data_IF_593136802652
#
_entry.id   IF_593136802652
#
_cell.length_a   1.000
_cell.length_b   1.000
_cell.length_c   1.000
_cell.angle_alpha   90.00
_cell.angle_beta   90.00
_cell.angle_gamma   90.00
#
_symmetry.space_group_name_H-M   'P 1'
#
loop_
_entity.id
_entity.type
_entity.pdbx_description
1 polymer ?
#
# COMPACT_ATOMS: atom_id res chain seq x y z
N UNK A 1 -9.58 -9.80 17.59
CA UNK A 1 -8.90 -10.93 17.93
C UNK A 1 -8.41 -11.93 17.18
N UNK A 2 -9.40 -12.37 15.91
CA UNK A 2 -9.36 -13.41 15.08
C UNK A 2 -8.21 -12.71 13.50
N UNK A 3 -8.35 -11.38 13.39
CA UNK A 3 -7.77 -10.69 12.37
C UNK A 3 -6.43 -10.22 12.13
N UNK A 4 -5.81 -9.50 13.22
CA UNK A 4 -4.72 -9.13 14.02
C UNK A 4 -3.64 -11.00 13.32
N UNK A 5 -4.88 -11.81 14.23
CA UNK A 5 -3.84 -13.04 14.21
C UNK A 5 -3.29 -13.95 13.02
N UNK A 6 -4.45 -13.79 11.94
CA UNK A 6 -4.15 -14.34 10.89
C UNK A 6 -3.34 -14.08 10.10
N UNK A 7 -2.82 -12.64 10.67
CA UNK A 7 -1.40 -11.93 9.62
C UNK A 7 -0.06 -12.24 10.80
N UNK A 8 -0.91 -12.82 12.35
CA UNK A 8 0.39 -13.49 13.09
C UNK A 8 0.58 -14.86 13.45
N UNK A 9 -0.47 -16.20 12.90
CA UNK A 9 -0.03 -16.73 13.04
C UNK A 9 0.10 -17.87 12.34
N UNK A 10 0.42 -17.29 11.34
CA UNK A 10 0.86 -17.97 9.95
C UNK A 10 2.62 -17.33 9.61
N UNK A 11 3.62 -16.42 10.32
CA UNK A 11 4.57 -16.24 10.53
C UNK A 11 4.61 -16.11 8.64
N UNK A 12 4.38 -15.58 8.16
CA UNK A 12 4.28 -16.02 6.79
C UNK A 12 4.22 -14.66 5.85
N UNK A 13 3.80 -13.47 6.24
CA UNK A 13 3.77 -12.34 5.23
C UNK A 13 4.82 -12.18 4.55
N UNK A 14 6.37 -12.27 4.94
CA UNK A 14 7.60 -12.29 4.11
C UNK A 14 7.18 -13.44 3.34
N UNK A 15 7.29 -14.78 3.70
CA UNK A 15 7.15 -15.64 2.75
C UNK A 15 5.93 -15.22 1.42
N UNK A 16 4.71 -14.74 1.88
CA UNK A 16 3.39 -14.32 1.00
C UNK A 16 3.97 -13.37 0.04
N UNK A 17 4.34 -12.51 0.88
CA UNK A 17 5.31 -11.07 -0.50
C UNK A 17 6.25 -11.25 -1.30
N UNK A 18 6.98 -12.51 -0.83
CA UNK A 18 8.09 -12.81 -1.68
C UNK A 18 7.74 -13.71 -2.79
N UNK A 19 7.04 -14.87 -2.28
CA UNK A 19 6.19 -15.71 -3.47
C UNK A 19 5.45 -15.02 -4.43
N UNK A 20 4.37 -13.55 -4.18
CA UNK A 20 3.86 -12.87 -5.14
C UNK A 20 4.75 -12.14 -5.96
N UNK A 21 6.15 -11.73 -5.34
CA UNK A 21 7.13 -10.90 -5.71
C UNK A 21 7.73 -11.94 -7.01
N UNK A 22 7.89 -13.03 -6.59
CA UNK A 22 8.90 -13.77 -7.49
C UNK A 22 7.76 -14.38 -8.70
N UNK A 23 6.55 -14.86 -8.13
CA UNK A 23 5.41 -15.24 -9.68
C UNK A 23 5.64 -14.22 -10.53
N UNK A 24 5.18 -13.00 -10.16
CA UNK A 24 5.34 -11.82 -11.22
C UNK A 24 6.61 -10.92 -11.66
N UNK A 25 7.68 -11.86 -11.19
CA UNK A 25 8.85 -11.77 -11.45
C UNK A 25 9.28 -10.08 -11.32
N UNK A 26 8.80 -9.76 -10.07
CA UNK A 26 9.30 -8.38 -9.26
C UNK A 26 10.63 -8.53 -8.67
N UNK A 27 11.42 -7.50 -8.52
CA UNK A 27 12.70 -7.06 -8.44
C UNK A 27 12.09 -6.53 -6.84
N UNK A 28 13.18 -6.60 -6.03
CA UNK A 28 13.70 -6.46 -4.73
C UNK A 28 12.21 -6.13 -3.80
N UNK A 29 11.53 -7.72 -3.32
CA UNK A 29 10.80 -7.99 -2.08
C UNK A 29 10.68 -7.01 -1.26
N UNK A 30 9.75 -6.84 -0.38
CA UNK A 30 9.99 -5.51 0.30
C UNK A 30 10.60 -6.49 2.37
N UNK A 31 11.18 -5.87 2.85
CA UNK A 31 11.15 -6.28 3.98
C UNK A 31 9.98 -5.86 5.32
N UNK A 32 10.07 -6.46 6.15
CA UNK A 32 9.13 -6.29 7.26
C UNK A 32 9.46 -6.37 8.61
N UNK A 33 9.75 -5.32 9.24
CA UNK A 33 9.93 -5.19 10.67
C UNK A 33 8.81 -5.29 11.51
N UNK A 34 8.43 -5.46 12.27
CA UNK A 34 7.19 -5.64 13.40
C UNK A 34 7.80 -4.94 14.27
N UNK A 35 6.82 -4.28 14.96
CA UNK A 35 6.73 -3.85 16.37
C UNK A 35 5.50 -3.41 16.69
N UNK A 36 5.34 -3.53 18.58
CA UNK A 36 4.17 -4.15 19.20
C UNK A 36 4.03 -2.60 19.49
N UNK A 37 4.57 -1.64 19.48
CA UNK A 37 3.93 -0.18 20.32
C UNK A 37 4.58 1.23 19.47
N UNK A 38 4.05 1.94 20.28
CA UNK A 38 4.70 3.31 19.40
C UNK A 38 6.00 3.79 19.75
N UNK A 39 6.61 3.45 20.75
CA UNK A 39 7.96 3.99 21.61
C UNK A 39 9.05 2.43 20.56
N UNK A 40 8.25 1.55 20.31
CA UNK A 40 9.56 0.73 19.64
C UNK A 40 9.25 1.00 18.11
N UNK A 41 8.06 1.90 17.46
CA UNK A 41 8.10 1.95 16.16
C UNK A 41 8.67 3.17 15.78
N UNK A 42 8.58 4.47 16.54
CA UNK A 42 9.95 5.28 17.01
C UNK A 42 11.51 5.23 16.76
N UNK A 43 11.76 4.33 17.46
CA UNK A 43 13.09 3.72 17.96
C UNK A 43 13.53 2.99 16.56
N UNK A 44 12.76 2.17 15.72
CA UNK A 44 13.03 1.96 14.43
C UNK A 44 13.15 2.97 13.99
N UNK A 45 12.21 3.75 13.24
CA UNK A 45 12.51 5.00 12.30
C UNK A 45 13.45 5.80 12.36
N UNK A 46 14.20 5.64 13.90
CA UNK A 46 15.24 6.62 14.00
C UNK A 46 16.64 5.66 13.57
N UNK A 47 16.71 4.57 13.65
CA UNK A 47 17.87 3.44 13.57
C UNK A 47 17.66 2.96 12.14
N UNK A 48 16.57 2.98 11.28
CA UNK A 48 16.57 2.48 9.53
C UNK A 48 15.51 3.23 8.81
N UNK A 49 16.06 3.75 7.32
CA UNK A 49 14.59 3.93 6.67
C UNK A 49 13.97 3.18 6.37
N UNK A 50 12.48 3.77 6.45
CA UNK A 50 11.37 2.80 6.25
C UNK A 50 10.73 3.34 5.10
N UNK A 51 9.88 3.02 3.57
CA UNK A 51 9.16 3.81 2.85
C UNK A 51 7.83 3.77 2.85
N UNK A 52 7.19 2.67 4.01
CA UNK A 52 5.73 2.42 4.42
C UNK A 52 5.15 2.26 5.83
N UNK A 53 4.78 3.15 6.94
CA UNK A 53 4.24 2.05 8.04
C UNK A 53 2.87 1.62 7.90
N UNK A 54 2.42 0.31 8.20
CA UNK A 54 1.30 -0.14 8.10
C UNK A 54 0.93 -0.28 9.58
N UNK A 55 -0.35 0.70 10.10
CA UNK A 55 -0.87 0.08 11.45
C UNK A 55 -2.08 -0.66 11.01
N UNK A 56 -2.08 -1.16 12.69
CA UNK A 56 -2.98 -2.26 12.51
C UNK A 56 -3.92 -2.05 13.50
N UNK A 57 -5.13 -1.71 13.93
CA UNK A 57 -5.85 -1.89 15.27
C UNK A 57 -5.77 -2.72 15.86
N UNK A 58 -5.73 -2.45 16.88
CA UNK A 58 -5.75 -3.54 18.14
C UNK A 58 -6.92 -3.63 18.98
N UNK A 59 -7.37 -4.41 19.21
CA UNK A 59 -8.83 -4.60 20.02
C UNK A 59 -8.04 -4.28 21.65
N UNK A 60 -6.74 -4.16 22.04
CA UNK A 60 -6.68 -3.97 23.13
C UNK A 60 -6.35 -2.15 24.03
N UNK A 61 -7.07 -1.52 23.09
CA UNK A 61 -7.11 -0.52 23.72
C UNK A 61 -6.39 0.93 23.51
N UNK A 62 -5.42 1.09 22.64
CA UNK A 62 -4.46 1.80 22.32
C UNK A 62 -4.93 2.84 21.07
N UNK A 63 -4.87 3.85 21.26
CA UNK A 63 -5.12 4.76 20.35
C UNK A 63 -3.83 5.28 18.93
N UNK A 64 -4.25 4.05 17.95
CA UNK A 64 -3.36 4.31 16.54
C UNK A 64 -3.09 5.52 15.74
N UNK A 65 -4.67 6.08 15.97
CA UNK A 65 -4.77 7.57 15.73
C UNK A 65 -3.19 8.24 16.22
N UNK A 66 -3.15 8.63 17.30
CA UNK A 66 -2.41 9.43 17.78
C UNK A 66 -1.28 8.71 17.72
N UNK A 67 -0.69 7.31 17.37
CA UNK A 67 0.59 6.81 17.43
C UNK A 67 0.95 7.40 15.87
N UNK A 68 -0.20 7.44 14.69
CA UNK A 68 0.19 7.73 13.50
C UNK A 68 0.44 9.43 13.39
N UNK A 69 -0.12 10.04 14.27
CA UNK A 69 0.26 11.37 14.23
C UNK A 69 1.57 12.29 14.78
N UNK A 70 2.09 10.96 16.18
CA UNK A 70 3.08 11.30 16.57
C UNK A 70 4.24 10.99 15.74
N UNK A 71 4.05 9.93 14.37
CA UNK A 71 4.91 9.61 13.60
C UNK A 71 4.94 10.36 12.29
N UNK A 72 3.64 10.87 11.76
CA UNK A 72 3.36 12.46 11.03
C UNK A 72 4.28 13.28 10.98
N UNK A 73 4.44 14.01 12.43
CA UNK A 73 5.12 14.92 13.21
C UNK A 73 6.56 14.58 13.15
N UNK A 74 7.16 13.76 13.03
CA UNK A 74 8.53 13.41 12.69
C UNK A 74 8.66 13.22 11.32
N UNK A 75 8.17 12.01 11.00
CA UNK A 75 8.29 11.92 9.18
C UNK A 75 7.23 12.32 8.78
N UNK A 76 7.21 13.90 8.42
CA UNK A 76 5.61 14.24 7.64
C UNK A 76 5.66 13.45 5.76
N UNK A 77 6.66 12.81 5.25
CA UNK A 77 6.76 12.33 4.17
C UNK A 77 6.13 10.76 4.01
N UNK A 78 6.52 10.11 5.29
CA UNK A 78 6.58 8.67 5.56
C UNK A 78 4.67 8.33 5.52
N UNK A 79 4.56 7.50 4.20
CA UNK A 79 3.15 6.92 4.31
C UNK A 79 2.55 6.10 5.32
N UNK A 80 1.45 6.18 5.53
CA UNK A 80 0.83 5.36 7.13
C UNK A 80 -0.22 5.18 6.33
N UNK A 81 -0.57 3.91 6.26
CA UNK A 81 -1.86 3.34 6.23
C UNK A 81 -2.42 2.35 7.39
N UNK A 82 -3.69 2.55 7.55
CA UNK A 82 -4.03 1.52 8.41
C UNK A 82 -4.59 0.46 7.89
N UNK A 83 -4.28 -0.72 8.04
CA UNK A 83 -5.06 -1.86 7.88
C UNK A 83 -5.73 -2.67 8.71
N UNK A 84 -7.04 -3.21 8.34
CA UNK A 84 -8.10 -2.75 9.82
C UNK A 84 -9.25 -4.06 9.45
N UNK A 85 -9.31 -5.03 9.74
CA UNK A 85 -10.79 -6.27 9.63
C UNK A 85 -12.09 -5.15 9.78
N UNK A 86 -12.31 -5.66 8.62
CA UNK A 86 -13.49 -4.10 8.74
C UNK A 86 -14.93 -4.30 9.16
N UNK A 87 -14.84 -4.02 10.84
CA UNK A 87 -15.71 -4.80 11.73
C UNK A 87 -16.98 -3.33 11.63
N UNK A 88 -18.20 -3.52 11.80
CA UNK A 88 -18.70 -2.44 12.24
C UNK A 88 -17.98 -1.43 13.73
N UNK A 89 -17.89 -1.80 14.37
CA UNK A 89 -16.88 -1.20 15.84
C UNK A 89 -15.59 -0.48 14.73
N UNK A 90 -14.89 -0.97 14.47
CA UNK A 90 -13.83 -0.43 13.77
C UNK A 90 -14.57 0.41 12.30
N UNK A 91 -15.13 0.65 11.83
CA UNK A 91 -15.92 1.40 11.00
C UNK A 91 -16.47 2.50 11.77
N UNK A 92 -16.77 2.24 13.11
CA UNK A 92 -17.38 3.80 13.56
C UNK A 92 -16.19 4.42 14.48
N UNK A 93 -15.22 3.92 14.90
CA UNK A 93 -14.22 4.46 15.25
C UNK A 93 -13.21 5.29 14.45
N UNK A 94 -13.16 4.76 13.10
CA UNK A 94 -12.35 5.46 12.07
C UNK A 94 -13.31 6.65 11.54
N UNK A 95 -14.43 6.37 11.71
CA UNK A 95 -15.61 7.40 11.27
C UNK A 95 -15.73 8.88 12.11
N UNK A 96 -15.04 9.06 13.76
CA UNK A 96 -14.91 9.47 14.13
C UNK A 96 -13.52 9.70 14.83
N UNK A 97 -12.36 9.33 14.23
CA UNK A 97 -11.18 9.69 14.18
C UNK A 97 -10.57 10.72 13.26
N UNK A 98 -9.37 11.68 14.18
CA UNK A 98 -9.04 12.53 13.02
C UNK A 98 -8.07 11.20 12.07
N UNK A 99 -8.30 11.23 10.76
CA UNK A 99 -7.06 10.90 9.96
C UNK A 99 -6.21 11.55 8.69
N UNK A 100 -6.11 12.79 9.46
CA UNK A 100 -4.89 13.79 9.31
C UNK A 100 -4.07 13.44 8.48
N UNK A 101 -3.16 12.53 9.95
CA UNK A 101 -1.94 11.57 9.67
C UNK A 101 -2.18 10.48 8.79
N UNK A 102 -3.26 9.64 8.21
CA UNK A 102 -3.24 8.83 7.58
C UNK A 102 -3.66 8.74 6.51
N UNK A 103 -2.99 8.11 5.03
CA UNK A 103 -2.96 8.00 4.12
C UNK A 103 -3.87 7.35 3.45
N UNK A 104 -3.91 6.17 3.81
CA UNK A 104 -4.66 5.45 3.31
C UNK A 104 -5.59 4.52 4.69
N UNK A 105 -6.52 4.01 4.15
CA UNK A 105 -6.80 2.86 5.61
C UNK A 105 -7.82 1.65 4.05
N UNK A 106 -7.33 0.76 4.54
CA UNK A 106 -7.89 -0.59 3.79
C UNK A 106 -8.16 -1.88 4.65
N UNK A 107 -9.31 -2.53 4.45
CA UNK A 107 -9.88 -3.16 4.62
C UNK A 107 -9.19 -4.70 4.76
N UNK A 108 -8.71 -5.48 5.63
CA UNK A 108 -8.05 -6.88 5.29
C UNK A 108 -9.53 -8.03 5.40
N UNK A 109 -9.82 -8.47 4.22
CA UNK A 109 -10.69 -9.17 4.16
C UNK A 109 -9.89 -10.91 3.75
N UNK A 110 -8.17 -11.07 4.50
CA UNK A 110 -7.92 -12.83 4.17
C UNK A 110 -6.63 -12.16 2.84
N UNK A 111 -6.90 -11.59 1.98
CA UNK A 111 -6.06 -11.61 0.77
C UNK A 111 -4.96 -10.78 0.95
N UNK A 112 -3.77 -12.07 0.48
CA UNK A 112 -2.37 -11.01 0.86
C UNK A 112 -2.31 -10.66 -0.37
N UNK A 113 -2.54 -10.86 -1.65
CA UNK A 113 -2.46 -9.77 -2.39
C UNK A 113 -2.72 -8.37 -2.22
N UNK A 114 -3.37 -7.76 -1.44
CA UNK A 114 -3.66 -6.62 -0.60
C UNK A 114 -2.06 -5.76 -0.23
N UNK A 115 -1.25 -6.55 0.32
CA UNK A 115 -0.41 -6.03 1.08
C UNK A 115 0.71 -5.25 0.02
N UNK A 116 0.78 -6.37 -1.35
CA UNK A 116 1.58 -5.76 -2.74
C UNK A 116 0.44 -4.87 -3.51
N UNK A 117 -0.76 -5.21 -3.34
CA UNK A 117 -1.61 -3.91 -3.84
C UNK A 117 -0.95 -2.39 -2.81
N UNK A 118 -1.59 -2.61 -1.52
CA UNK A 118 -0.80 -1.27 -1.02
C UNK A 118 0.46 -0.98 -1.56
N UNK A 119 1.44 -1.62 -1.22
CA UNK A 119 3.00 -1.21 -1.88
C UNK A 119 3.08 -0.45 -2.79
N UNK A 120 2.31 -1.47 -4.09
CA UNK A 120 2.48 -0.98 -5.58
C UNK A 120 1.87 0.50 -5.37
N UNK A 121 0.51 0.83 -4.72
CA UNK A 121 -0.15 1.90 -4.62
C UNK A 121 0.76 3.35 -4.22
N UNK A 122 1.42 2.99 -3.57
CA UNK A 122 2.49 4.40 -2.94
C UNK A 122 4.14 4.19 -3.70
N UNK A 123 4.07 2.53 -4.25
CA UNK A 123 4.96 3.27 -5.38
C UNK A 123 4.55 4.12 -6.80
N UNK A 124 3.75 4.32 -6.93
CA UNK A 124 2.95 4.22 -8.20
C UNK A 124 2.86 6.14 -7.65
N UNK A 125 2.15 6.29 -6.75
CA UNK A 125 2.42 7.52 -6.09
C UNK A 125 3.68 8.44 -6.23
N UNK A 126 4.18 7.27 -5.92
CA UNK A 126 5.86 8.43 -5.96
C UNK A 126 6.28 8.62 -7.07
N UNK A 127 6.24 7.64 -7.79
CA UNK A 127 6.75 7.60 -9.37
C UNK A 127 6.36 8.50 -10.20
N UNK A 128 4.48 8.95 -10.44
CA UNK A 128 3.86 9.02 -11.13
C UNK A 128 4.47 10.58 -11.47
N UNK A 129 5.25 11.41 -10.92
CA UNK A 129 5.49 12.41 -11.49
C UNK A 129 6.86 12.41 -12.78
N UNK A 130 7.87 11.67 -12.23
CA UNK A 130 9.13 10.97 -12.89
C UNK A 130 8.64 10.02 -14.01
N UNK A 131 7.95 9.10 -13.43
CA UNK A 131 7.04 8.45 -14.90
C UNK A 131 6.51 9.16 -16.44
N UNK A 132 5.51 9.53 -15.76
CA UNK A 132 4.70 10.24 -16.93
C UNK A 132 5.52 10.90 -17.54
N UNK A 133 6.29 11.55 -16.86
CA UNK A 133 7.49 13.06 -18.25
C UNK A 133 8.33 12.05 -18.57
N UNK A 134 9.33 11.04 -18.12
CA UNK A 134 10.06 10.54 -18.76
C UNK A 134 9.67 9.14 -20.00
N UNK A 135 8.64 8.30 -19.49
CA UNK A 135 8.32 7.32 -19.96
C UNK A 135 7.64 7.53 -20.90
N UNK A 136 6.47 8.51 -20.15
CA UNK A 136 4.62 8.57 -21.13
C UNK A 136 3.98 7.59 -20.80
N UNK A 137 4.09 6.93 -19.17
CA UNK A 137 3.22 6.14 -18.40
C UNK A 137 1.82 6.29 -18.81
N UNK A 138 1.11 5.80 -18.96
CA UNK A 138 -0.53 5.50 -18.63
C UNK A 138 -0.85 5.30 -16.83
N UNK A 139 -2.12 6.51 -17.04
CA UNK A 139 -2.58 6.30 -15.60
C UNK A 139 -4.06 5.62 -15.50
N UNK A 140 -3.87 4.81 -14.73
CA UNK A 140 -5.72 4.59 -14.38
C UNK A 140 -6.22 5.41 -13.11
N UNK A 141 -6.83 6.10 -13.17
CA UNK A 141 -7.64 6.71 -11.93
C UNK A 141 -8.96 5.76 -11.48
N UNK A 142 -8.69 5.33 -10.60
CA UNK A 142 -9.71 4.82 -9.66
C UNK A 142 -10.18 5.42 -8.87
N UNK A 143 -11.53 5.36 -9.18
CA UNK A 143 -12.52 6.54 -7.78
C UNK A 143 -13.66 5.77 -7.25
N UNK A 144 -13.29 5.52 -6.12
CA UNK A 144 -14.34 4.63 -5.24
C UNK A 144 -14.11 4.86 -3.50
N UNK A 145 -14.68 5.78 -3.02
CA UNK A 145 -15.03 5.94 -1.59
C UNK A 145 -15.34 4.73 -0.74
N UNK A 146 -15.92 3.46 -0.93
CA UNK A 146 -15.96 2.48 -0.04
C UNK A 146 -14.60 1.72 0.15
N UNK A 147 -14.23 1.63 1.43
CA UNK A 147 -13.19 1.08 2.15
C UNK A 147 -12.76 -0.05 1.49
N UNK A 148 -14.14 -1.14 1.64
CA UNK A 148 -14.21 -2.36 0.98
C UNK A 148 -14.04 -2.66 -0.49
N UNK A 149 -14.90 -1.81 -1.08
CA UNK A 149 -14.78 -1.24 -2.70
C UNK A 149 -13.18 -1.70 -3.25
N UNK A 150 -12.68 -0.64 -3.14
CA UNK A 150 -11.37 -0.46 -3.48
C UNK A 150 -10.28 -1.12 -2.57
N UNK A 151 -10.24 -1.73 -1.29
CA UNK A 151 -9.46 -2.89 -0.95
C UNK A 151 -9.50 -4.31 -1.47
N UNK A 152 -10.67 -4.40 -2.20
CA UNK A 152 -11.43 -5.53 -3.12
C UNK A 152 -10.96 -5.66 -4.13
N UNK A 153 -11.13 -4.37 -5.06
CA UNK A 153 -10.71 -4.19 -6.12
C UNK A 153 -9.17 -3.96 -6.53
N UNK A 154 -8.56 -3.33 -6.16
CA UNK A 154 -6.82 -2.67 -6.22
C UNK A 154 -5.68 -4.03 -6.31
N UNK A 155 -6.01 -5.19 -5.55
CA UNK A 155 -5.55 -6.21 -5.89
C UNK A 155 -5.65 -6.99 -7.10
N UNK A 156 -6.79 -6.98 -7.52
CA UNK A 156 -7.21 -7.60 -8.85
C UNK A 156 -6.46 -6.75 -10.30
N UNK A 157 -6.72 -5.30 -9.74
CA UNK A 157 -5.89 -4.60 -11.04
C UNK A 157 -4.80 -4.17 -11.26
N UNK A 158 -3.51 -4.50 -9.68
CA UNK A 158 -2.52 -4.61 -9.57
C UNK A 158 -1.89 -5.75 -10.29
N UNK A 159 -2.62 -6.89 -10.03
CA UNK A 159 -2.53 -8.64 -10.51
C UNK A 159 -2.38 -8.24 -12.09
N UNK A 160 -3.71 -7.92 -12.30
CA UNK A 160 -3.74 -7.88 -14.04
C UNK A 160 -2.61 -6.50 -15.11
N UNK A 161 -2.29 -5.69 -14.57
CA UNK A 161 -1.33 -4.55 -14.79
C UNK A 161 -0.17 -5.26 -14.81
N UNK A 162 0.49 -6.50 -14.03
CA UNK A 162 1.78 -6.79 -13.37
C UNK A 162 1.79 -8.03 -14.00
N UNK A 163 0.43 -9.12 -14.55
CA UNK A 163 1.18 -9.55 -14.85
C UNK A 163 1.11 -9.72 -16.99
N UNK A 164 0.50 -8.61 -17.19
CA UNK A 164 0.50 -8.03 -18.29
C UNK A 164 2.00 -7.30 -18.64
N UNK A 165 2.66 -6.81 -17.67
CA UNK A 165 4.11 -6.27 -17.83
C UNK A 165 4.72 -7.14 -17.97
N UNK A 166 5.07 -8.47 -17.23
CA UNK A 166 5.38 -9.28 -17.13
C UNK A 166 5.62 -10.13 -18.57
N UNK A 167 3.86 -10.51 -19.23
CA UNK A 167 4.46 -11.06 -20.74
C UNK A 167 4.77 -10.04 -21.41
N UNK A 168 4.92 -9.25 -21.38
CA UNK A 168 5.54 -7.95 -22.58
C UNK A 168 7.10 -7.78 -21.94
N UNK A 169 7.14 -8.14 -21.11
CA UNK A 169 9.01 -8.02 -20.59
C UNK A 169 9.91 -9.32 -20.80
N UNK A 170 8.76 -10.82 -21.40
CA UNK A 170 9.60 -11.83 -21.86
C UNK A 170 10.15 -11.51 -23.27
N UNK A 171 9.07 -10.87 -23.96
CA UNK A 171 9.66 -10.59 -25.35
C UNK A 171 10.81 -9.46 -25.32
N UNK A 172 11.40 -9.00 -24.63
CA UNK A 172 12.35 -8.10 -24.64
C UNK A 172 13.94 -8.83 -24.42
N UNK A 173 14.63 -8.29 -25.21
CA UNK A 173 15.61 -9.08 -26.19
C UNK A 173 17.02 -8.51 -25.09
N UNK A 174 17.11 -7.89 -23.90
CA UNK A 174 17.66 -7.87 -22.85
C UNK A 174 17.43 -7.28 -21.44
N UNK A 175 18.12 -7.15 -20.50
CA UNK A 175 17.37 -6.93 -19.23
C UNK A 175 17.04 -5.33 -19.26
N UNK A 176 17.89 -4.41 -19.54
CA UNK A 176 17.82 -2.70 -19.99
C UNK A 176 16.53 -2.68 -20.28
N UNK A 177 16.14 -3.67 -21.64
CA UNK A 177 14.82 -3.13 -22.31
C UNK A 177 13.95 -3.96 -21.20
N UNK A 178 14.32 -4.66 -20.52
CA UNK A 178 12.92 -5.72 -19.50
C UNK A 178 12.62 -4.59 -18.80
N UNK A 179 13.40 -4.08 -18.24
CA UNK A 179 13.41 -2.88 -17.13
C UNK A 179 12.70 -2.07 -17.39
N UNK A 180 12.94 -1.23 -18.66
CA UNK A 180 11.65 0.09 -19.24
C UNK A 180 10.57 -0.38 -19.30
N UNK A 181 10.44 -1.57 -19.73
CA UNK A 181 9.35 -2.34 -20.03
C UNK A 181 8.38 -2.47 -18.52
N UNK A 182 9.33 -3.01 -17.48
CA UNK A 182 8.54 -3.46 -16.30
C UNK A 182 7.65 -1.79 -15.72
N UNK A 183 8.82 -0.34 -16.00
CA UNK A 183 8.80 0.61 -15.48
C UNK A 183 7.39 1.54 -16.71
N UNK A 184 7.06 1.51 -17.56
CA UNK A 184 6.34 1.58 -18.90
C UNK A 184 4.68 0.59 -18.12
N UNK A 185 4.60 0.11 -17.50
CA UNK A 185 3.64 -0.37 -17.08
C UNK A 185 2.57 0.80 -16.37
N UNK A 186 1.03 0.81 -16.79
CA UNK A 186 -0.10 1.31 -16.27
C UNK A 186 0.74 2.02 -15.07
N UNK A 187 0.06 2.69 -14.05
CA UNK A 187 -0.14 3.47 -12.71
C UNK A 187 -1.16 3.43 -12.48
N UNK A 188 -1.35 2.94 -10.89
CA UNK A 188 -2.75 3.33 -10.43
C UNK A 188 -2.91 4.12 -9.36
N UNK A 189 -3.77 5.43 -9.63
CA UNK A 189 -4.03 6.09 -8.87
C UNK A 189 -5.85 6.07 -8.16
N UNK A 190 -5.32 6.21 -6.76
CA UNK A 190 -6.59 5.79 -6.07
C UNK A 190 -7.54 6.99 -5.58
N UNK A 191 -8.83 8.14 -6.09
CA UNK A 191 -8.98 8.52 -5.18
C UNK A 191 -10.27 8.24 -5.02
N UNK A 192 -10.57 8.59 -3.41
CA UNK A 192 -11.87 8.67 -2.46
C UNK A 192 -12.75 9.29 -2.60
N UNK A 193 -12.94 10.26 -3.30
CA UNK A 193 -13.49 11.46 -3.69
C UNK A 193 -13.93 12.21 -4.93
N UNK A 194 -14.83 12.60 -5.20
CA UNK A 194 -14.65 13.34 -6.14
C UNK A 194 -14.10 14.47 -6.22
N UNK A 195 -13.52 15.08 -5.33
CA UNK A 195 -12.86 15.95 -5.08
C UNK A 195 -11.16 15.70 -5.09
N UNK A 196 -10.93 14.69 -5.12
CA UNK A 196 -9.77 14.05 -4.59
C UNK A 196 -9.07 13.82 -6.48
N UNK A 197 -10.72 13.51 -6.93
CA UNK A 197 -10.15 12.41 -8.13
C UNK A 197 -10.33 14.13 -9.21
N UNK A 198 -10.98 15.04 -9.18
CA UNK A 198 -10.99 16.54 -9.72
C UNK A 198 -9.81 16.75 -9.90
N UNK A 199 -8.93 17.04 -8.61
CA UNK A 199 -7.18 17.22 -8.54
C UNK A 199 -6.48 16.64 -9.38
N UNK A 200 -6.34 15.08 -9.18
CA UNK A 200 -5.79 14.18 -10.17
C UNK A 200 -5.79 14.50 -11.25
N UNK A 201 -6.77 15.06 -12.51
CA UNK A 201 -7.32 15.23 -13.77
C UNK A 201 -6.88 16.70 -13.81
N UNK A 202 -6.96 17.68 -13.05
CA UNK A 202 -6.88 18.84 -13.31
C UNK A 202 -4.63 19.16 -13.21
N UNK A 203 -4.28 17.96 -12.79
CA UNK A 203 -2.56 17.86 -12.52
C UNK A 203 -1.94 17.36 -13.71
#
# INVERSE_FOLDING_TARGET
RYDAFTLEDDGRVDELIFNEYTSLSLRYPPRFTRVTDEEAALAELENHNYELVIVMPNMAGRDIFAAAASIKERYPDLPIVVLTPFSREVRERIAKADLTAIDYVFAWLGNPELLLAIIKLIEDKWNADDDLAEVGVQSILLVEDSVRFYSSALPHLYRIVLEQSREFSKEALNEHLKTLRMRGRPEITLARSFEEAMQVLEN
#
